data_IF_443133534216
#
_entry.id   IF_443133534216
#
_cell.length_a   1.000
_cell.length_b   1.000
_cell.length_c   1.000
_cell.angle_alpha   90.00
_cell.angle_beta   90.00
_cell.angle_gamma   90.00
#
_symmetry.space_group_name_H-M   'P 1'
#
loop_
_entity.id
_entity.type
_entity.pdbx_description
1 polymer ?
2 non-polymer ?
3 water ?
#
# COMPACT_ATOMS: atom_id res chain seq x y z
N UNK A 4 -22.77 10.98 -12.94
CA UNK A 4 -21.60 10.03 -13.08
C UNK A 4 -21.02 9.63 -11.71
N UNK A 5 -21.93 9.48 -10.75
CA UNK A 5 -21.55 9.21 -9.37
C UNK A 5 -21.72 7.76 -9.04
N UNK A 6 -20.66 7.01 -9.36
CA UNK A 6 -20.47 5.63 -8.93
C UNK A 6 -19.75 5.60 -7.55
N UNK A 7 -20.21 4.76 -6.62
CA UNK A 7 -19.48 4.51 -5.37
C UNK A 7 -18.08 3.91 -5.64
N UNK A 8 -17.06 4.32 -4.88
CA UNK A 8 -15.92 3.43 -4.90
C UNK A 8 -16.23 2.31 -3.92
N UNK A 9 -15.51 1.22 -4.07
CA UNK A 9 -15.71 -0.04 -3.27
C UNK A 9 -15.52 0.21 -1.80
N UNK A 10 -14.69 1.17 -1.48
CA UNK A 10 -14.26 1.38 -0.10
C UNK A 10 -15.12 2.38 0.68
N UNK A 11 -16.13 2.95 0.04
CA UNK A 11 -16.92 3.98 0.69
C UNK A 11 -17.61 3.40 1.90
N UNK A 12 -17.69 4.20 2.98
CA UNK A 12 -18.54 3.80 4.16
C UNK A 12 -19.94 3.44 3.73
N UNK A 13 -20.41 2.32 4.23
CA UNK A 13 -21.73 1.89 3.77
C UNK A 13 -22.91 2.71 4.31
N UNK A 14 -22.77 3.33 5.49
CA UNK A 14 -23.85 4.14 6.03
C UNK A 14 -24.06 5.38 5.16
N UNK A 15 -25.26 5.53 4.56
CA UNK A 15 -25.45 6.76 3.72
C UNK A 15 -25.32 8.07 4.50
N UNK A 16 -25.49 8.02 5.81
CA UNK A 16 -25.22 9.17 6.62
C UNK A 16 -23.79 9.72 6.52
N UNK A 17 -22.83 8.90 6.10
CA UNK A 17 -21.42 9.30 6.03
C UNK A 17 -21.25 10.42 5.00
N UNK A 18 -22.09 10.42 3.94
CA UNK A 18 -22.11 11.42 2.93
C UNK A 18 -23.12 12.54 3.08
N UNK A 19 -23.80 12.63 4.21
CA UNK A 19 -24.82 13.65 4.41
C UNK A 19 -24.42 14.66 5.45
N UNK A 20 -24.92 15.88 5.31
CA UNK A 20 -24.60 16.95 6.26
C UNK A 20 -25.35 16.80 7.51
N UNK A 21 -24.72 16.82 8.65
CA UNK A 21 -25.40 16.81 9.94
C UNK A 21 -25.00 18.01 10.82
N UNK A 22 -24.35 19.02 10.26
CA UNK A 22 -24.04 20.21 11.01
C UNK A 22 -24.23 21.35 10.03
N UNK A 23 -24.42 22.61 10.50
CA UNK A 23 -24.52 23.83 9.68
C UNK A 23 -23.34 24.06 8.83
N UNK A 24 -22.16 23.78 9.33
CA UNK A 24 -20.97 23.88 8.46
C UNK A 24 -20.92 22.84 7.33
N UNK A 25 -21.20 21.61 7.65
CA UNK A 25 -21.34 20.58 6.62
C UNK A 25 -22.39 20.98 5.56
N UNK A 26 -23.47 21.58 6.05
CA UNK A 26 -24.53 21.97 5.13
C UNK A 26 -24.07 23.04 4.20
N UNK A 27 -23.29 24.02 4.68
CA UNK A 27 -22.78 25.02 3.78
C UNK A 27 -21.83 24.46 2.74
N UNK A 28 -20.95 23.59 3.22
CA UNK A 28 -19.99 22.96 2.30
C UNK A 28 -20.68 22.07 1.24
N UNK A 29 -21.71 21.35 1.64
CA UNK A 29 -22.44 20.59 0.62
C UNK A 29 -23.13 21.47 -0.39
N UNK A 30 -23.66 22.60 0.06
CA UNK A 30 -24.18 23.57 -0.88
C UNK A 30 -23.13 24.11 -1.80
N UNK A 31 -21.94 24.37 -1.25
CA UNK A 31 -20.82 24.81 -2.06
C UNK A 31 -20.43 23.73 -3.12
N UNK A 32 -20.40 22.49 -2.71
CA UNK A 32 -20.14 21.37 -3.64
C UNK A 32 -21.18 21.38 -4.74
N UNK A 33 -22.43 21.59 -4.37
CA UNK A 33 -23.50 21.68 -5.41
C UNK A 33 -23.23 22.80 -6.36
N UNK A 34 -22.71 23.93 -5.87
CA UNK A 34 -22.44 25.06 -6.71
C UNK A 34 -21.31 24.92 -7.68
N UNK A 35 -20.37 24.00 -7.38
CA UNK A 35 -19.17 23.87 -8.17
C UNK A 35 -19.46 23.60 -9.63
N UNK A 36 -20.51 22.81 -9.88
CA UNK A 36 -20.95 22.51 -11.22
C UNK A 36 -21.48 23.69 -11.99
N UNK A 37 -21.54 24.87 -11.39
CA UNK A 37 -21.82 26.10 -12.13
C UNK A 37 -20.62 26.56 -12.92
N UNK A 38 -19.42 26.07 -12.57
CA UNK A 38 -18.20 26.56 -13.17
C UNK A 38 -18.08 28.10 -13.25
N UNK A 39 -18.58 28.75 -12.20
CA UNK A 39 -18.80 30.20 -12.18
C UNK A 39 -18.09 30.78 -10.95
N UNK A 40 -16.88 31.26 -11.16
CA UNK A 40 -16.03 31.83 -10.05
C UNK A 40 -16.74 32.94 -9.27
N UNK A 41 -17.58 33.72 -9.97
CA UNK A 41 -18.25 34.85 -9.32
C UNK A 41 -19.35 34.41 -8.37
N UNK A 42 -19.99 33.29 -8.64
CA UNK A 42 -20.98 32.71 -7.78
C UNK A 42 -20.27 32.00 -6.63
N UNK A 43 -19.19 31.33 -6.95
CA UNK A 43 -18.48 30.60 -5.95
C UNK A 43 -17.87 31.52 -4.88
N UNK A 44 -17.36 32.66 -5.33
CA UNK A 44 -16.65 33.57 -4.39
C UNK A 44 -17.55 34.11 -3.25
N UNK A 45 -18.84 34.10 -3.41
CA UNK A 45 -19.73 34.59 -2.35
C UNK A 45 -19.71 33.76 -1.12
N UNK A 46 -19.20 32.51 -1.19
CA UNK A 46 -19.09 31.68 -0.03
C UNK A 46 -17.85 31.95 0.88
N UNK A 47 -16.93 32.76 0.40
CA UNK A 47 -15.63 32.95 1.01
C UNK A 47 -15.53 34.17 1.94
N UNK A 48 -14.81 34.01 3.04
CA UNK A 48 -14.46 35.15 3.88
C UNK A 48 -13.46 36.07 3.21
N UNK A 49 -13.21 37.24 3.80
CA UNK A 49 -12.15 38.10 3.29
C UNK A 49 -10.76 37.46 3.48
N UNK A 50 -10.48 37.04 4.69
CA UNK A 50 -9.20 36.47 4.98
C UNK A 50 -9.28 34.95 4.69
N UNK A 51 -8.95 34.60 3.46
CA UNK A 51 -9.23 33.26 2.96
C UNK A 51 -8.10 32.80 2.11
N UNK A 52 -8.11 31.51 1.78
CA UNK A 52 -7.17 30.98 0.82
C UNK A 52 -7.73 29.77 0.12
N UNK A 53 -7.15 29.49 -1.02
CA UNK A 53 -7.54 28.29 -1.81
C UNK A 53 -6.26 27.67 -2.36
N UNK A 54 -6.14 26.35 -2.28
CA UNK A 54 -5.03 25.71 -2.94
C UNK A 54 -5.44 24.29 -3.40
N UNK A 55 -5.28 24.00 -4.70
CA UNK A 55 -5.11 22.65 -5.21
C UNK A 55 -3.71 22.30 -4.91
N UNK A 56 -3.53 21.34 -3.99
CA UNK A 56 -2.24 21.16 -3.40
C UNK A 56 -1.04 20.90 -4.38
N UNK A 57 -1.29 20.36 -5.57
CA UNK A 57 -0.13 20.28 -6.49
C UNK A 57 0.30 21.60 -7.10
N UNK A 58 -0.45 22.70 -6.88
CA UNK A 58 -0.23 23.99 -7.50
C UNK A 58 -0.14 25.08 -6.46
N UNK A 59 0.37 26.26 -6.82
CA UNK A 59 0.55 27.29 -5.78
C UNK A 59 -0.78 27.81 -5.16
N UNK A 60 -0.72 28.19 -3.90
CA UNK A 60 -1.88 28.69 -3.23
C UNK A 60 -2.27 30.11 -3.65
N UNK A 61 -3.53 30.43 -3.42
CA UNK A 61 -4.03 31.77 -3.59
C UNK A 61 -4.50 32.29 -2.29
N UNK A 62 -4.10 33.51 -2.00
CA UNK A 62 -4.54 34.15 -0.74
C UNK A 62 -5.40 35.38 -0.96
N UNK A 63 -6.52 35.49 -0.23
CA UNK A 63 -7.49 36.55 -0.37
C UNK A 63 -8.55 36.37 -1.43
N UNK A 64 -9.72 36.98 -1.22
CA UNK A 64 -10.90 36.73 -2.07
C UNK A 64 -10.58 37.04 -3.53
N UNK A 65 -9.91 38.13 -3.83
CA UNK A 65 -9.60 38.44 -5.25
C UNK A 65 -8.74 37.43 -5.95
N UNK A 66 -7.65 36.99 -5.28
CA UNK A 66 -6.81 36.01 -5.83
C UNK A 66 -7.55 34.63 -5.94
N UNK A 67 -8.32 34.28 -4.95
CA UNK A 67 -9.07 33.02 -5.03
C UNK A 67 -10.02 33.08 -6.29
N UNK A 68 -10.74 34.17 -6.44
CA UNK A 68 -11.68 34.31 -7.57
C UNK A 68 -11.00 34.21 -8.89
N UNK A 69 -9.88 34.88 -9.06
CA UNK A 69 -9.10 34.75 -10.27
C UNK A 69 -8.49 33.40 -10.56
N UNK A 70 -8.04 32.69 -9.53
CA UNK A 70 -7.60 31.33 -9.70
C UNK A 70 -8.72 30.40 -10.20
N UNK A 71 -9.87 30.50 -9.58
CA UNK A 71 -10.97 29.68 -10.00
C UNK A 71 -11.40 30.04 -11.43
N UNK A 72 -11.48 31.32 -11.73
CA UNK A 72 -11.83 31.77 -13.08
C UNK A 72 -10.89 31.25 -14.11
N UNK A 73 -9.60 31.21 -13.79
CA UNK A 73 -8.63 30.64 -14.66
C UNK A 73 -8.75 29.15 -14.80
N UNK A 74 -8.98 28.44 -13.71
CA UNK A 74 -9.26 26.99 -13.85
C UNK A 74 -10.46 26.74 -14.82
N UNK A 75 -11.53 27.46 -14.62
CA UNK A 75 -12.76 27.23 -15.39
C UNK A 75 -12.58 27.57 -16.87
N UNK A 76 -11.55 28.34 -17.22
CA UNK A 76 -11.25 28.55 -18.64
C UNK A 76 -10.64 27.34 -19.31
N UNK A 77 -10.10 26.39 -18.56
CA UNK A 77 -9.48 25.21 -19.18
C UNK A 77 -10.18 23.92 -18.80
N UNK A 78 -10.98 23.92 -17.74
CA UNK A 78 -11.70 22.71 -17.40
C UNK A 78 -13.03 23.01 -16.81
N UNK A 79 -13.92 22.02 -16.93
CA UNK A 79 -15.26 22.06 -16.39
C UNK A 79 -15.48 20.93 -15.40
N UNK A 80 -16.12 21.25 -14.29
CA UNK A 80 -16.60 20.30 -13.36
C UNK A 80 -18.04 19.87 -13.77
N UNK A 81 -18.17 18.65 -14.28
CA UNK A 81 -19.40 18.11 -14.83
C UNK A 81 -20.23 17.43 -13.73
N UNK A 82 -19.62 17.06 -12.60
CA UNK A 82 -20.35 16.43 -11.53
C UNK A 82 -19.43 16.36 -10.31
N UNK A 83 -20.05 16.28 -9.15
CA UNK A 83 -19.33 16.22 -7.91
C UNK A 83 -20.05 15.17 -7.11
N UNK A 84 -19.32 14.14 -6.73
CA UNK A 84 -19.84 13.00 -6.05
C UNK A 84 -19.18 12.93 -4.64
N UNK A 85 -19.88 13.37 -3.61
CA UNK A 85 -19.38 13.35 -2.23
C UNK A 85 -19.70 12.08 -1.49
N UNK A 86 -18.66 11.36 -1.07
CA UNK A 86 -18.82 10.09 -0.42
C UNK A 86 -18.83 10.25 1.10
N UNK A 87 -17.92 11.08 1.67
CA UNK A 87 -17.77 11.23 3.05
C UNK A 87 -17.66 12.71 3.35
N UNK A 88 -18.36 13.16 4.40
CA UNK A 88 -18.24 14.54 4.92
C UNK A 88 -18.27 14.53 6.43
N UNK A 89 -17.35 15.27 7.06
CA UNK A 89 -17.21 15.30 8.46
C UNK A 89 -16.83 16.69 8.91
N UNK A 90 -17.15 17.08 10.13
CA UNK A 90 -16.79 18.43 10.57
C UNK A 90 -16.42 18.40 12.01
N UNK A 91 -15.56 19.33 12.40
CA UNK A 91 -15.26 19.55 13.78
C UNK A 91 -14.53 20.87 13.89
N UNK A 92 -14.87 21.57 14.96
CA UNK A 92 -14.56 22.96 15.23
C UNK A 92 -13.86 23.62 14.07
N UNK A 93 -14.67 24.19 13.24
CA UNK A 93 -14.23 25.02 12.17
C UNK A 93 -13.73 24.38 10.91
N UNK A 94 -13.58 23.07 10.88
CA UNK A 94 -13.09 22.36 9.70
C UNK A 94 -14.13 21.45 9.17
N UNK A 95 -14.21 21.31 7.86
CA UNK A 95 -15.01 20.31 7.21
C UNK A 95 -14.18 19.53 6.20
N UNK A 96 -14.25 18.21 6.22
CA UNK A 96 -13.52 17.37 5.29
C UNK A 96 -14.55 16.68 4.35
N UNK A 97 -14.19 16.60 3.07
CA UNK A 97 -14.92 15.93 2.05
C UNK A 97 -14.03 14.97 1.27
N UNK A 98 -14.43 13.72 1.27
CA UNK A 98 -13.87 12.75 0.35
C UNK A 98 -14.84 12.54 -0.86
N UNK A 99 -14.32 12.82 -2.05
CA UNK A 99 -15.21 12.96 -3.23
C UNK A 99 -14.53 12.62 -4.53
N UNK A 100 -15.35 12.57 -5.59
CA UNK A 100 -14.82 12.59 -6.96
C UNK A 100 -15.41 13.83 -7.64
N UNK A 101 -14.57 14.56 -8.34
CA UNK A 101 -15.01 15.59 -9.27
C UNK A 101 -14.72 15.00 -10.66
N UNK A 102 -15.81 14.94 -11.45
CA UNK A 102 -15.70 14.55 -12.86
C UNK A 102 -15.36 15.81 -13.64
N UNK A 103 -14.14 15.84 -14.15
CA UNK A 103 -13.52 17.01 -14.73
C UNK A 103 -13.34 16.76 -16.20
N UNK A 104 -13.68 17.77 -16.96
CA UNK A 104 -13.45 17.70 -18.43
C UNK A 104 -12.49 18.79 -18.89
N UNK A 105 -11.45 18.40 -19.61
CA UNK A 105 -10.51 19.34 -20.16
C UNK A 105 -11.10 19.94 -21.44
N UNK A 106 -11.31 21.25 -21.44
CA UNK A 106 -11.97 21.92 -22.55
C UNK A 106 -11.16 21.84 -23.87
N UNK A 107 -9.80 21.87 -23.81
CA UNK A 107 -9.08 21.76 -25.09
C UNK A 107 -9.13 20.44 -25.78
N UNK A 108 -9.33 19.36 -25.04
CA UNK A 108 -9.32 18.00 -25.61
C UNK A 108 -10.68 17.35 -25.59
N UNK A 109 -11.60 17.86 -24.79
CA UNK A 109 -12.91 17.19 -24.66
C UNK A 109 -12.87 15.93 -23.82
N UNK A 110 -11.71 15.58 -23.25
CA UNK A 110 -11.64 14.36 -22.45
C UNK A 110 -12.00 14.58 -20.95
N UNK A 111 -12.59 13.57 -20.33
CA UNK A 111 -13.02 13.62 -18.94
C UNK A 111 -12.19 12.70 -18.04
N UNK A 112 -12.17 12.99 -16.75
CA UNK A 112 -11.59 12.09 -15.79
C UNK A 112 -12.33 12.23 -14.44
N UNK A 113 -12.50 11.10 -13.73
CA UNK A 113 -13.01 11.08 -12.37
C UNK A 113 -11.83 11.31 -11.40
N UNK A 114 -11.69 12.52 -10.96
CA UNK A 114 -10.56 12.95 -10.10
C UNK A 114 -10.92 12.65 -8.65
N UNK A 115 -10.17 11.76 -8.08
CA UNK A 115 -10.31 11.41 -6.62
C UNK A 115 -9.64 12.52 -5.78
N UNK A 116 -10.41 13.15 -4.92
CA UNK A 116 -10.02 14.30 -4.12
C UNK A 116 -10.42 14.10 -2.66
N UNK A 117 -9.53 14.49 -1.76
CA UNK A 117 -9.86 14.69 -0.36
C UNK A 117 -9.62 16.17 -0.14
N UNK A 118 -10.67 16.85 0.32
CA UNK A 118 -10.60 18.31 0.47
C UNK A 118 -10.89 18.70 1.89
N UNK A 119 -10.32 19.81 2.32
CA UNK A 119 -10.57 20.35 3.63
C UNK A 119 -10.96 21.83 3.50
N UNK A 120 -11.98 22.20 4.28
CA UNK A 120 -12.46 23.58 4.33
C UNK A 120 -12.35 24.07 5.78
N UNK A 121 -11.94 25.33 5.95
CA UNK A 121 -11.98 26.00 7.26
C UNK A 121 -13.07 27.06 7.09
N UNK A 122 -13.91 27.18 8.12
CA UNK A 122 -14.93 28.23 8.15
C UNK A 122 -14.92 29.02 9.44
N UNK A 123 -15.34 30.26 9.31
CA UNK A 123 -15.74 31.06 10.45
C UNK A 123 -17.03 31.79 10.12
N UNK A 124 -17.94 31.78 11.08
CA UNK A 124 -19.21 32.47 10.95
C UNK A 124 -19.87 32.15 9.58
N UNK A 125 -19.82 30.90 9.18
CA UNK A 125 -20.43 30.44 7.94
C UNK A 125 -19.75 30.81 6.64
N UNK A 126 -18.51 31.32 6.68
CA UNK A 126 -17.82 31.72 5.41
C UNK A 126 -16.49 30.99 5.34
N UNK A 127 -16.02 30.75 4.12
CA UNK A 127 -14.83 29.89 3.94
C UNK A 127 -13.59 30.70 4.09
N UNK A 128 -12.75 30.35 5.08
CA UNK A 128 -11.46 30.97 5.32
C UNK A 128 -10.33 30.11 4.77
N UNK A 129 -10.64 28.92 4.33
CA UNK A 129 -9.64 28.14 3.70
C UNK A 129 -10.23 26.94 2.93
N UNK A 130 -9.66 26.61 1.78
CA UNK A 130 -10.11 25.42 1.03
C UNK A 130 -8.90 24.82 0.41
N UNK A 131 -8.60 23.57 0.72
CA UNK A 131 -7.43 22.89 0.11
C UNK A 131 -7.86 21.55 -0.41
N UNK A 132 -7.56 21.26 -1.67
CA UNK A 132 -7.89 19.98 -2.24
C UNK A 132 -6.64 19.18 -2.55
N UNK A 133 -6.60 17.89 -2.17
CA UNK A 133 -5.44 17.06 -2.31
C UNK A 133 -5.77 15.95 -3.32
N UNK A 134 -4.89 15.81 -4.31
CA UNK A 134 -5.06 14.80 -5.34
C UNK A 134 -3.73 14.74 -6.10
N UNK A 135 -3.68 13.81 -7.00
CA UNK A 135 -2.54 13.56 -7.86
C UNK A 135 -2.79 14.20 -9.25
N UNK A 136 -2.02 15.24 -9.56
CA UNK A 136 -2.18 16.02 -10.77
C UNK A 136 -1.75 15.27 -12.00
N UNK A 137 -0.63 14.55 -11.90
CA UNK A 137 -0.10 13.83 -13.07
C UNK A 137 -1.12 12.89 -13.64
N UNK A 138 -1.84 12.16 -12.81
CA UNK A 138 -2.78 11.17 -13.31
C UNK A 138 -3.90 11.85 -14.11
N UNK A 139 -4.32 13.02 -13.66
CA UNK A 139 -5.38 13.77 -14.33
C UNK A 139 -4.84 14.26 -15.68
N UNK A 140 -3.69 14.85 -15.66
CA UNK A 140 -3.03 15.31 -16.91
C UNK A 140 -2.95 14.26 -17.96
N UNK A 141 -2.55 13.05 -17.58
CA UNK A 141 -2.37 11.96 -18.51
C UNK A 141 -3.72 11.40 -19.00
N UNK A 142 -4.74 11.45 -18.16
CA UNK A 142 -6.05 10.97 -18.56
C UNK A 142 -6.66 11.91 -19.62
N UNK A 143 -6.44 13.21 -19.49
CA UNK A 143 -7.16 14.14 -20.36
C UNK A 143 -6.26 14.80 -21.38
N UNK A 144 -5.06 14.21 -21.53
CA UNK A 144 -3.96 14.55 -22.45
C UNK A 144 -3.60 16.02 -22.43
N UNK A 145 -3.56 16.62 -21.24
CA UNK A 145 -3.26 18.01 -21.08
C UNK A 145 -2.36 18.38 -19.91
N UNK A 146 -1.18 19.00 -20.19
CA UNK A 146 -0.25 19.47 -19.14
C UNK A 146 -0.67 20.72 -18.36
N UNK A 147 -1.15 20.55 -17.15
CA UNK A 147 -1.68 21.67 -16.42
C UNK A 147 -0.65 22.43 -15.62
N UNK A 148 0.40 21.77 -15.20
CA UNK A 148 1.39 22.45 -14.38
C UNK A 148 2.03 23.66 -15.12
N UNK A 149 2.26 23.51 -16.43
CA UNK A 149 2.52 24.65 -17.35
C UNK A 149 1.34 25.63 -17.50
N UNK A 150 0.26 25.20 -18.17
CA UNK A 150 -0.90 26.06 -18.52
C UNK A 150 -0.50 27.43 -19.05
N UNK B 3 10.62 20.32 15.99
CA UNK B 3 11.20 19.03 15.50
C UNK B 3 11.65 19.30 14.10
N UNK B 4 11.34 18.37 13.19
CA UNK B 4 11.20 18.68 11.78
C UNK B 4 9.79 19.16 11.49
N UNK B 5 9.05 19.68 12.48
CA UNK B 5 7.61 20.03 12.27
C UNK B 5 7.30 21.53 12.23
N UNK B 6 7.33 22.08 11.02
CA UNK B 6 6.87 23.45 10.73
C UNK B 6 5.37 23.54 10.42
N UNK B 7 4.69 24.45 11.08
CA UNK B 7 3.30 24.74 10.82
C UNK B 7 3.08 25.53 9.49
N UNK B 8 2.27 25.02 8.56
CA UNK B 8 1.93 25.88 7.43
C UNK B 8 1.15 27.09 7.93
N UNK B 9 1.27 28.10 7.10
CA UNK B 9 0.68 29.41 7.27
C UNK B 9 -0.81 29.30 7.49
N UNK B 10 -1.43 28.35 6.82
CA UNK B 10 -2.86 28.23 6.79
C UNK B 10 -3.47 27.36 7.85
N UNK B 11 -2.67 26.79 8.75
CA UNK B 11 -3.19 25.81 9.71
C UNK B 11 -4.09 26.57 10.67
N UNK B 12 -5.11 25.91 11.18
CA UNK B 12 -6.07 26.52 12.09
C UNK B 12 -5.33 26.96 13.34
N UNK B 13 -5.64 28.18 13.80
CA UNK B 13 -4.84 28.67 14.89
C UNK B 13 -5.12 28.02 16.24
N UNK B 14 -6.33 27.52 16.48
CA UNK B 14 -6.59 26.89 17.80
C UNK B 14 -5.77 25.60 17.92
N UNK B 15 -4.99 25.45 19.00
CA UNK B 15 -4.30 24.20 19.15
C UNK B 15 -5.20 22.94 19.28
N UNK B 16 -6.46 23.11 19.65
CA UNK B 16 -7.37 21.97 19.73
C UNK B 16 -7.49 21.29 18.39
N UNK B 17 -7.25 22.02 17.30
CA UNK B 17 -7.51 21.46 15.97
C UNK B 17 -6.58 20.26 15.65
N UNK B 18 -5.41 20.17 16.26
CA UNK B 18 -4.49 19.09 16.02
C UNK B 18 -4.45 18.07 17.15
N UNK B 19 -5.38 18.14 18.10
CA UNK B 19 -5.42 17.23 19.21
C UNK B 19 -6.54 16.25 19.13
N UNK B 20 -6.32 15.05 19.60
CA UNK B 20 -7.37 14.05 19.59
C UNK B 20 -8.38 14.27 20.70
N UNK B 21 -9.65 14.27 20.37
CA UNK B 21 -10.69 14.35 21.40
C UNK B 21 -11.78 13.31 21.31
N UNK B 22 -11.54 12.25 20.57
CA UNK B 22 -12.40 11.11 20.52
C UNK B 22 -11.55 9.85 20.61
N UNK B 23 -12.16 8.75 20.99
CA UNK B 23 -11.38 7.52 21.05
C UNK B 23 -10.81 7.15 19.65
N UNK B 24 -11.57 7.34 18.56
CA UNK B 24 -11.04 7.08 17.21
C UNK B 24 -9.82 7.99 16.87
N UNK B 25 -9.93 9.29 17.15
CA UNK B 25 -8.81 10.19 16.96
C UNK B 25 -7.61 9.80 17.75
N UNK B 26 -7.80 9.34 18.99
CA UNK B 26 -6.65 8.97 19.75
C UNK B 26 -5.94 7.75 19.14
N UNK B 27 -6.72 6.79 18.61
CA UNK B 27 -6.08 5.62 18.02
C UNK B 27 -5.29 6.03 16.81
N UNK B 28 -5.87 6.92 16.00
CA UNK B 28 -5.22 7.33 14.78
C UNK B 28 -3.96 8.11 15.09
N UNK B 29 -3.96 9.00 16.11
CA UNK B 29 -2.71 9.64 16.50
C UNK B 29 -1.64 8.71 17.02
N UNK B 30 -2.04 7.67 17.72
CA UNK B 30 -1.05 6.63 18.12
C UNK B 30 -0.46 5.96 16.89
N UNK B 31 -1.31 5.65 15.90
CA UNK B 31 -0.87 5.10 14.63
C UNK B 31 0.09 6.02 13.90
N UNK B 32 -0.24 7.29 13.86
CA UNK B 32 0.63 8.27 13.26
C UNK B 32 1.97 8.27 14.00
N UNK B 33 1.93 8.21 15.33
CA UNK B 33 3.20 8.15 16.06
C UNK B 33 4.03 6.91 15.68
N UNK B 34 3.38 5.79 15.44
CA UNK B 34 4.03 4.55 15.04
C UNK B 34 4.67 4.53 13.63
N UNK B 35 4.19 5.35 12.73
CA UNK B 35 4.74 5.39 11.37
C UNK B 35 6.22 5.59 11.31
N UNK B 36 6.78 6.33 12.26
CA UNK B 36 8.24 6.57 12.27
C UNK B 36 9.04 5.31 12.66
N UNK B 37 8.36 4.28 13.11
CA UNK B 37 8.98 2.94 13.24
C UNK B 37 9.48 2.37 11.92
N UNK B 38 8.86 2.76 10.82
CA UNK B 38 9.15 2.18 9.54
C UNK B 38 9.03 0.66 9.57
N UNK B 39 8.05 0.17 10.33
CA UNK B 39 7.95 -1.26 10.63
C UNK B 39 6.57 -1.81 10.23
N UNK B 40 6.46 -2.43 9.05
CA UNK B 40 5.16 -2.90 8.59
C UNK B 40 4.54 -3.90 9.56
N UNK B 41 5.32 -4.77 10.15
CA UNK B 41 4.76 -5.74 11.14
C UNK B 41 4.16 -5.11 12.38
N UNK B 42 4.67 -3.99 12.83
CA UNK B 42 4.11 -3.31 13.94
C UNK B 42 2.84 -2.58 13.53
N UNK B 43 2.90 -1.92 12.39
CA UNK B 43 1.76 -1.15 11.94
C UNK B 43 0.55 -2.02 11.59
N UNK B 44 0.78 -3.22 11.08
CA UNK B 44 -0.35 -4.06 10.68
C UNK B 44 -1.28 -4.44 11.84
N UNK B 45 -0.75 -4.44 13.06
CA UNK B 45 -1.55 -4.71 14.27
C UNK B 45 -2.74 -3.79 14.46
N UNK B 46 -2.71 -2.60 13.88
CA UNK B 46 -3.80 -1.65 14.07
C UNK B 46 -4.99 -1.93 13.11
N UNK B 47 -4.81 -2.86 12.19
CA UNK B 47 -5.77 -3.09 11.08
C UNK B 47 -6.76 -4.21 11.35
N UNK B 48 -8.00 -3.97 10.95
CA UNK B 48 -9.01 -5.04 10.88
C UNK B 48 -8.67 -6.04 9.79
N UNK B 49 -9.39 -7.16 9.83
CA UNK B 49 -9.32 -8.16 8.81
C UNK B 49 -9.90 -7.64 7.49
N UNK B 50 -11.06 -7.00 7.56
CA UNK B 50 -11.69 -6.44 6.35
C UNK B 50 -11.23 -5.01 6.13
N UNK B 51 -10.07 -4.86 5.51
CA UNK B 51 -9.40 -3.55 5.47
C UNK B 51 -8.86 -3.24 4.11
N UNK B 52 -8.31 -2.02 3.93
CA UNK B 52 -7.67 -1.64 2.72
C UNK B 52 -6.79 -0.43 3.04
N UNK B 53 -5.82 -0.27 2.16
CA UNK B 53 -4.83 0.83 2.17
C UNK B 53 -4.60 1.28 0.78
N UNK B 54 -4.55 2.60 0.62
CA UNK B 54 -4.29 3.17 -0.63
C UNK B 54 -3.61 4.51 -0.50
N UNK B 55 -2.42 4.61 -1.09
CA UNK B 55 -1.81 5.90 -1.46
C UNK B 55 -2.44 6.23 -2.77
N UNK B 56 -3.27 7.26 -2.82
CA UNK B 56 -4.14 7.42 -3.93
C UNK B 56 -3.54 7.56 -5.33
N UNK B 57 -2.28 7.96 -5.48
CA UNK B 57 -1.74 7.91 -6.83
C UNK B 57 -1.34 6.49 -7.29
N UNK B 58 -1.45 5.46 -6.45
CA UNK B 58 -1.02 4.09 -6.74
C UNK B 58 -2.16 3.14 -6.43
N UNK B 59 -2.04 1.86 -6.88
CA UNK B 59 -3.16 0.94 -6.66
C UNK B 59 -3.43 0.56 -5.20
N UNK B 60 -4.69 0.32 -4.90
CA UNK B 60 -5.06 -0.08 -3.53
C UNK B 60 -4.64 -1.46 -3.13
N UNK B 61 -4.48 -1.69 -1.85
CA UNK B 61 -4.27 -2.98 -1.32
C UNK B 61 -5.51 -3.39 -0.49
N UNK B 62 -6.00 -4.62 -0.65
CA UNK B 62 -7.15 -5.12 0.09
C UNK B 62 -6.75 -6.27 0.91
N UNK B 63 -7.09 -6.22 2.16
CA UNK B 63 -6.80 -7.25 3.09
C UNK B 63 -5.51 -7.00 3.83
N UNK B 64 -5.37 -7.58 5.02
CA UNK B 64 -4.17 -7.38 5.88
C UNK B 64 -2.86 -7.76 5.22
N UNK B 65 -2.79 -8.91 4.53
CA UNK B 65 -1.48 -9.32 3.96
C UNK B 65 -1.05 -8.37 2.86
N UNK B 66 -1.98 -7.93 2.03
CA UNK B 66 -1.60 -7.01 0.97
C UNK B 66 -1.24 -5.65 1.57
N UNK B 67 -1.95 -5.27 2.64
CA UNK B 67 -1.67 -3.98 3.26
C UNK B 67 -0.28 -4.06 3.86
N UNK B 68 0.03 -5.15 4.55
CA UNK B 68 1.33 -5.32 5.18
C UNK B 68 2.42 -5.35 4.12
N UNK B 69 2.20 -6.04 3.01
CA UNK B 69 3.20 -6.08 1.92
C UNK B 69 3.39 -4.74 1.26
N UNK B 70 2.31 -3.99 1.06
CA UNK B 70 2.48 -2.67 0.53
C UNK B 70 3.36 -1.78 1.45
N UNK B 71 3.03 -1.72 2.73
CA UNK B 71 3.80 -0.90 3.68
C UNK B 71 5.23 -1.42 3.66
N UNK B 72 5.41 -2.74 3.60
CA UNK B 72 6.80 -3.27 3.71
C UNK B 72 7.54 -2.80 2.48
N UNK B 73 6.91 -2.80 1.33
CA UNK B 73 7.55 -2.40 0.12
C UNK B 73 7.96 -0.94 0.18
N UNK B 74 7.11 -0.11 0.74
CA UNK B 74 7.45 1.33 0.82
C UNK B 74 8.64 1.53 1.70
N UNK B 75 8.63 0.88 2.84
CA UNK B 75 9.71 1.02 3.78
C UNK B 75 11.05 0.41 3.32
N UNK B 76 11.08 -0.36 2.26
CA UNK B 76 12.37 -0.84 1.73
C UNK B 76 13.11 0.32 1.04
N UNK B 77 12.36 1.32 0.58
CA UNK B 77 12.95 2.40 -0.16
C UNK B 77 12.76 3.79 0.43
N UNK B 78 11.95 3.95 1.46
CA UNK B 78 11.86 5.24 2.09
C UNK B 78 11.67 5.15 3.56
N UNK B 79 12.03 6.22 4.26
CA UNK B 79 11.92 6.28 5.67
C UNK B 79 10.96 7.44 6.02
N UNK B 80 10.02 7.21 6.94
CA UNK B 80 9.20 8.33 7.46
C UNK B 80 10.06 8.78 8.68
N UNK B 81 10.66 9.95 8.54
CA UNK B 81 11.44 10.59 9.56
C UNK B 81 10.62 11.36 10.56
N UNK B 82 9.44 11.80 10.19
CA UNK B 82 8.62 12.59 11.07
C UNK B 82 7.22 12.70 10.49
N UNK B 83 6.26 12.80 11.42
CA UNK B 83 4.90 13.04 11.02
C UNK B 83 4.43 14.20 11.80
N UNK B 84 3.90 15.21 11.11
CA UNK B 84 3.44 16.47 11.72
C UNK B 84 1.96 16.59 11.39
N UNK B 85 1.07 16.39 12.37
CA UNK B 85 -0.38 16.44 12.16
C UNK B 85 -0.89 17.86 12.52
N UNK B 86 -1.53 18.56 11.60
CA UNK B 86 -1.99 19.91 11.82
C UNK B 86 -3.44 19.88 12.26
N UNK B 87 -4.24 18.99 11.63
CA UNK B 87 -5.69 18.96 11.82
C UNK B 87 -6.15 17.51 11.91
N UNK B 88 -6.99 17.20 12.90
CA UNK B 88 -7.56 15.89 13.05
C UNK B 88 -9.01 16.01 13.43
N UNK B 89 -9.87 15.20 12.84
CA UNK B 89 -11.33 15.31 13.06
C UNK B 89 -11.91 13.96 12.84
N UNK B 90 -12.97 13.63 13.57
CA UNK B 90 -13.62 12.32 13.39
C UNK B 90 -15.12 12.47 13.40
N UNK B 91 -15.80 11.61 12.70
CA UNK B 91 -17.24 11.54 12.70
C UNK B 91 -17.57 10.21 12.18
N UNK B 92 -18.57 9.52 12.73
CA UNK B 92 -19.23 8.50 11.90
C UNK B 92 -18.30 7.37 11.45
N UNK B 93 -17.38 6.95 12.31
CA UNK B 93 -16.42 5.90 11.99
C UNK B 93 -15.28 6.33 11.04
N UNK B 94 -15.15 7.64 10.79
CA UNK B 94 -14.14 8.19 9.94
C UNK B 94 -13.22 9.10 10.73
N UNK B 95 -11.92 9.07 10.43
CA UNK B 95 -10.99 10.08 10.98
C UNK B 95 -10.26 10.73 9.85
N UNK B 96 -10.12 12.06 9.87
CA UNK B 96 -9.37 12.75 8.84
C UNK B 96 -8.14 13.43 9.46
N UNK B 97 -7.00 13.38 8.77
CA UNK B 97 -5.77 13.98 9.21
C UNK B 97 -5.16 14.84 8.10
N UNK B 98 -4.93 16.12 8.38
CA UNK B 98 -4.18 16.93 7.48
C UNK B 98 -2.77 17.03 8.08
N UNK B 99 -1.75 16.69 7.32
CA UNK B 99 -0.45 16.48 7.90
C UNK B 99 0.69 16.64 6.91
N UNK B 100 1.94 16.65 7.41
CA UNK B 100 3.09 16.47 6.54
C UNK B 100 3.83 15.26 7.08
N UNK B 101 4.22 14.39 6.17
CA UNK B 101 5.13 13.32 6.48
C UNK B 101 6.51 13.74 5.88
N UNK B 102 7.56 13.69 6.68
CA UNK B 102 8.91 14.04 6.17
C UNK B 102 9.49 12.71 5.76
N UNK B 103 9.64 12.54 4.48
CA UNK B 103 10.03 11.26 3.89
C UNK B 103 11.43 11.41 3.30
N UNK B 104 12.25 10.39 3.53
CA UNK B 104 13.63 10.40 2.97
C UNK B 104 13.72 9.16 2.08
N UNK B 105 14.12 9.37 0.85
CA UNK B 105 14.31 8.33 -0.09
C UNK B 105 15.67 7.70 0.18
N UNK B 106 15.68 6.45 0.50
CA UNK B 106 16.93 5.72 0.83
C UNK B 106 17.95 5.62 -0.36
N UNK B 107 17.48 5.42 -1.61
CA UNK B 107 18.43 5.38 -2.74
C UNK B 107 19.17 6.68 -3.05
N UNK B 108 18.57 7.83 -2.79
CA UNK B 108 19.11 9.13 -3.14
C UNK B 108 19.51 9.94 -1.93
N UNK B 109 19.04 9.54 -0.73
CA UNK B 109 19.30 10.30 0.47
C UNK B 109 18.60 11.65 0.57
N UNK B 110 17.73 11.95 -0.37
CA UNK B 110 17.04 13.22 -0.35
C UNK B 110 15.74 13.13 0.40
N UNK B 111 15.40 14.24 1.03
CA UNK B 111 14.14 14.33 1.87
C UNK B 111 13.10 15.25 1.30
N UNK B 112 11.84 15.05 1.69
CA UNK B 112 10.78 15.91 1.18
C UNK B 112 9.70 15.92 2.23
N UNK B 113 9.12 17.12 2.37
CA UNK B 113 7.96 17.39 3.27
C UNK B 113 6.69 17.09 2.45
N UNK B 114 6.18 15.90 2.53
CA UNK B 114 5.04 15.54 1.70
C UNK B 114 3.71 15.97 2.38
N UNK B 115 2.97 16.84 1.72
CA UNK B 115 1.63 17.35 2.20
C UNK B 115 0.59 16.33 1.91
N UNK B 116 -0.04 15.84 2.99
CA UNK B 116 -0.97 14.74 2.93
C UNK B 116 -2.28 15.08 3.63
N UNK B 117 -3.38 14.71 2.97
CA UNK B 117 -4.67 14.63 3.63
C UNK B 117 -5.08 13.19 3.54
N UNK B 118 -5.32 12.60 4.70
CA UNK B 118 -5.67 11.22 4.79
C UNK B 118 -6.94 10.97 5.55
N UNK B 119 -7.52 9.83 5.26
CA UNK B 119 -8.77 9.42 5.87
C UNK B 119 -8.58 8.00 6.35
N UNK B 120 -9.15 7.72 7.52
CA UNK B 120 -9.15 6.42 8.11
C UNK B 120 -10.61 6.03 8.37
N UNK B 121 -10.92 4.77 8.16
CA UNK B 121 -12.20 4.23 8.62
C UNK B 121 -11.89 3.23 9.67
N UNK B 122 -12.69 3.27 10.73
CA UNK B 122 -12.46 2.38 11.87
C UNK B 122 -13.74 1.64 12.26
N UNK B 123 -13.58 0.44 12.78
CA UNK B 123 -14.71 -0.18 13.52
C UNK B 123 -14.14 -0.89 14.72
N UNK B 124 -14.78 -0.69 15.85
CA UNK B 124 -14.35 -1.29 17.13
C UNK B 124 -12.82 -1.11 17.34
N UNK B 125 -12.37 0.09 17.03
CA UNK B 125 -10.98 0.47 17.30
C UNK B 125 -9.95 -0.07 16.34
N UNK B 126 -10.37 -0.65 15.22
CA UNK B 126 -9.43 -1.16 14.22
C UNK B 126 -9.64 -0.52 12.85
N UNK B 127 -8.55 -0.43 12.11
CA UNK B 127 -8.61 0.27 10.91
C UNK B 127 -9.19 -0.63 9.80
N UNK B 128 -10.30 -0.18 9.22
CA UNK B 128 -10.93 -0.83 8.05
C UNK B 128 -10.58 -0.18 6.73
N UNK B 129 -10.01 1.00 6.77
CA UNK B 129 -9.59 1.66 5.51
C UNK B 129 -8.65 2.82 5.86
N UNK B 130 -7.64 3.02 5.02
CA UNK B 130 -6.71 4.14 5.17
C UNK B 130 -6.34 4.59 3.79
N UNK B 131 -6.71 5.84 3.49
CA UNK B 131 -6.41 6.41 2.15
C UNK B 131 -5.67 7.73 2.35
N UNK B 132 -4.50 7.87 1.74
CA UNK B 132 -3.73 9.14 1.78
C UNK B 132 -3.69 9.76 0.41
N UNK B 133 -4.04 11.05 0.36
CA UNK B 133 -4.09 11.81 -0.87
C UNK B 133 -2.96 12.80 -0.90
N UNK B 134 -2.23 12.83 -2.03
CA UNK B 134 -1.18 13.77 -2.20
C UNK B 134 -0.74 13.67 -3.68
N UNK B 135 0.19 14.56 -4.06
CA UNK B 135 0.73 14.61 -5.42
C UNK B 135 2.03 13.82 -5.48
N UNK B 136 2.02 12.75 -6.24
CA UNK B 136 3.19 11.83 -6.28
C UNK B 136 4.34 12.40 -7.10
N UNK B 137 4.02 13.05 -8.21
CA UNK B 137 5.10 13.63 -9.07
C UNK B 137 6.01 14.61 -8.36
N UNK B 138 5.43 15.54 -7.60
CA UNK B 138 6.23 16.51 -6.82
C UNK B 138 7.20 15.82 -5.91
N UNK B 139 6.75 14.74 -5.29
CA UNK B 139 7.55 13.96 -4.39
C UNK B 139 8.70 13.25 -5.20
N UNK B 140 8.36 12.62 -6.28
CA UNK B 140 9.40 11.98 -7.11
C UNK B 140 10.45 12.94 -7.60
N UNK B 141 10.07 14.12 -7.99
CA UNK B 141 10.97 15.07 -8.60
C UNK B 141 11.82 15.64 -7.51
N UNK B 142 11.29 15.74 -6.29
CA UNK B 142 12.07 16.28 -5.15
C UNK B 142 13.12 15.29 -4.67
N UNK B 143 12.84 14.00 -4.73
CA UNK B 143 13.80 13.03 -4.14
C UNK B 143 14.55 12.27 -5.25
N UNK B 144 14.35 12.75 -6.48
CA UNK B 144 15.00 12.21 -7.70
C UNK B 144 14.79 10.73 -7.87
N UNK B 145 13.58 10.26 -7.59
CA UNK B 145 13.20 8.87 -7.69
C UNK B 145 11.83 8.58 -8.35
N UNK B 146 11.84 7.96 -9.54
CA UNK B 146 10.58 7.63 -10.17
C UNK B 146 9.84 6.45 -9.48
N UNK B 147 9.01 6.77 -8.52
CA UNK B 147 8.40 5.77 -7.71
C UNK B 147 7.27 5.09 -8.37
N UNK B 148 6.59 5.78 -9.26
CA UNK B 148 5.44 5.17 -9.90
C UNK B 148 5.91 4.08 -10.83
N UNK B 149 6.90 4.40 -11.66
CA UNK B 149 7.63 3.40 -12.46
C UNK B 149 8.00 2.15 -11.66
N UNK B 150 8.46 2.32 -10.42
CA UNK B 150 8.85 1.21 -9.54
C UNK B 150 7.67 0.58 -8.76
N UNK B 151 7.10 1.34 -7.81
CA UNK B 151 5.97 0.91 -6.95
C UNK B 151 4.58 0.82 -7.63
N UNK B 152 4.47 1.36 -8.85
CA UNK B 152 3.30 1.16 -9.68
C UNK B 152 3.20 -0.33 -10.05
N UNK B 153 4.10 -0.83 -10.96
CA UNK B 153 4.18 -2.28 -11.29
C UNK B 153 4.06 -3.22 -10.06
N UNK B 154 4.69 -2.85 -8.95
CA UNK B 154 4.60 -3.59 -7.67
C UNK B 154 3.17 -3.88 -7.12
N UNK B 155 2.14 -3.21 -7.62
CA UNK B 155 0.87 -3.11 -6.89
C UNK B 155 -0.37 -3.85 -7.47
N UNK C 5 5.34 -43.30 1.80
CA UNK C 5 6.35 -43.15 0.66
C UNK C 5 6.47 -44.38 -0.29
N UNK C 6 5.85 -44.32 -1.47
CA UNK C 6 6.03 -45.38 -2.47
C UNK C 6 7.34 -45.19 -3.23
N UNK C 7 8.04 -46.25 -3.59
CA UNK C 7 9.18 -46.07 -4.48
C UNK C 7 8.71 -46.22 -5.92
N UNK C 8 9.11 -45.32 -6.79
CA UNK C 8 8.89 -45.44 -8.20
C UNK C 8 9.54 -46.69 -8.78
N UNK C 9 9.01 -47.17 -9.89
CA UNK C 9 9.56 -48.37 -10.54
C UNK C 9 10.98 -48.23 -10.98
N UNK C 10 11.37 -47.04 -11.31
CA UNK C 10 12.68 -46.77 -11.87
C UNK C 10 13.74 -46.43 -10.85
N UNK C 11 13.44 -46.47 -9.54
CA UNK C 11 14.43 -46.10 -8.50
C UNK C 11 15.54 -47.16 -8.57
N UNK C 12 16.77 -46.75 -8.38
CA UNK C 12 17.95 -47.64 -8.32
C UNK C 12 17.66 -48.64 -7.21
N UNK C 13 17.94 -49.90 -7.46
CA UNK C 13 17.61 -50.93 -6.49
C UNK C 13 18.50 -50.97 -5.25
N UNK C 14 19.73 -50.51 -5.38
CA UNK C 14 20.63 -50.55 -4.20
C UNK C 14 20.09 -49.60 -3.12
N UNK C 15 19.82 -50.10 -1.91
CA UNK C 15 19.32 -49.22 -0.78
C UNK C 15 20.28 -48.06 -0.52
N UNK C 16 21.57 -48.24 -0.80
CA UNK C 16 22.56 -47.23 -0.51
C UNK C 16 22.28 -45.98 -1.37
N UNK C 17 21.58 -46.14 -2.52
CA UNK C 17 21.36 -44.98 -3.42
C UNK C 17 20.53 -43.89 -2.76
N UNK C 18 19.73 -44.21 -1.76
CA UNK C 18 18.92 -43.21 -1.05
C UNK C 18 19.43 -42.86 0.37
N UNK C 19 20.62 -43.28 0.72
CA UNK C 19 21.14 -43.08 2.07
C UNK C 19 22.29 -42.15 1.96
N UNK C 20 22.50 -41.35 3.00
CA UNK C 20 23.63 -40.42 3.03
C UNK C 20 24.94 -41.15 3.23
N UNK C 21 25.94 -40.89 2.41
CA UNK C 21 27.23 -41.48 2.66
C UNK C 21 28.34 -40.45 2.75
N UNK C 22 28.01 -39.18 2.88
CA UNK C 22 29.00 -38.13 2.97
C UNK C 22 28.42 -37.10 3.89
N UNK C 23 29.29 -36.23 4.48
CA UNK C 23 28.86 -35.21 5.36
C UNK C 23 27.86 -34.28 4.71
N UNK C 24 28.07 -33.87 3.47
CA UNK C 24 27.05 -33.04 2.80
C UNK C 24 25.67 -33.71 2.59
N UNK C 25 25.69 -34.95 2.14
CA UNK C 25 24.44 -35.74 2.05
C UNK C 25 23.75 -35.82 3.39
N UNK C 26 24.53 -35.97 4.46
CA UNK C 26 23.89 -36.16 5.79
C UNK C 26 23.18 -34.90 6.15
N UNK C 27 23.79 -33.76 5.92
CA UNK C 27 23.16 -32.53 6.20
C UNK C 27 21.84 -32.31 5.42
N UNK C 28 21.94 -32.55 4.14
CA UNK C 28 20.83 -32.38 3.25
C UNK C 28 19.70 -33.35 3.63
N UNK C 29 20.01 -34.60 3.98
CA UNK C 29 18.91 -35.48 4.45
C UNK C 29 18.32 -35.01 5.76
N UNK C 30 19.11 -34.40 6.64
CA UNK C 30 18.53 -33.82 7.81
C UNK C 30 17.59 -32.65 7.47
N UNK C 31 18.02 -31.82 6.53
CA UNK C 31 17.17 -30.75 6.09
C UNK C 31 15.85 -31.24 5.45
N UNK C 32 15.95 -32.26 4.65
CA UNK C 32 14.79 -32.94 4.05
C UNK C 32 13.83 -33.37 5.13
N UNK C 33 14.34 -34.02 6.17
CA UNK C 33 13.50 -34.39 7.27
C UNK C 33 12.84 -33.19 7.92
N UNK C 34 13.59 -32.10 8.09
CA UNK C 34 13.08 -30.90 8.67
C UNK C 34 12.00 -30.18 7.85
N UNK C 35 11.98 -30.38 6.53
CA UNK C 35 10.99 -29.70 5.69
C UNK C 35 9.59 -29.94 6.14
N UNK C 36 9.29 -31.11 6.67
CA UNK C 36 7.90 -31.40 7.08
C UNK C 36 7.48 -30.66 8.31
N UNK C 37 8.38 -29.89 8.93
CA UNK C 37 8.01 -28.97 9.99
C UNK C 37 7.22 -27.80 9.47
N UNK C 38 7.34 -27.50 8.20
CA UNK C 38 6.73 -26.29 7.58
C UNK C 38 7.01 -25.05 8.43
N UNK C 39 8.24 -24.96 8.95
CA UNK C 39 8.61 -23.86 9.86
C UNK C 39 9.80 -23.10 9.28
N UNK C 40 9.54 -21.96 8.66
CA UNK C 40 10.57 -21.19 7.96
C UNK C 40 11.71 -20.76 8.90
N UNK C 41 11.40 -20.38 10.12
CA UNK C 41 12.46 -20.02 11.12
C UNK C 41 13.36 -21.16 11.54
N UNK C 42 12.89 -22.39 11.59
CA UNK C 42 13.74 -23.54 11.81
C UNK C 42 14.63 -23.90 10.59
N UNK C 43 14.06 -23.81 9.42
CA UNK C 43 14.69 -24.20 8.18
C UNK C 43 15.77 -23.21 7.80
N UNK C 44 15.64 -21.95 8.19
CA UNK C 44 16.64 -20.96 7.75
C UNK C 44 17.98 -21.18 8.40
N UNK C 45 18.02 -21.86 9.55
CA UNK C 45 19.26 -22.08 10.23
C UNK C 45 20.19 -22.94 9.45
N UNK C 46 19.72 -23.68 8.43
CA UNK C 46 20.59 -24.50 7.61
C UNK C 46 21.29 -23.72 6.53
N UNK C 47 20.91 -22.44 6.35
CA UNK C 47 21.41 -21.66 5.21
C UNK C 47 22.59 -20.76 5.58
N UNK C 48 23.53 -20.70 4.64
CA UNK C 48 24.58 -19.62 4.62
C UNK C 48 24.02 -18.26 4.44
N UNK C 49 24.79 -17.24 4.85
CA UNK C 49 24.44 -15.88 4.59
C UNK C 49 24.35 -15.62 3.07
N UNK C 50 25.33 -16.10 2.34
CA UNK C 50 25.36 -15.85 0.87
C UNK C 50 24.64 -17.03 0.17
N UNK C 51 23.32 -16.94 0.10
CA UNK C 51 22.52 -18.09 -0.29
C UNK C 51 21.43 -17.73 -1.30
N UNK C 52 20.74 -18.76 -1.81
CA UNK C 52 19.61 -18.48 -2.66
C UNK C 52 18.73 -19.70 -2.69
N UNK C 53 17.49 -19.47 -3.02
CA UNK C 53 16.47 -20.53 -3.16
C UNK C 53 15.62 -20.23 -4.36
N UNK C 54 15.36 -21.26 -5.16
CA UNK C 54 14.44 -21.11 -6.24
C UNK C 54 13.70 -22.43 -6.49
N UNK C 55 12.39 -22.37 -6.49
CA UNK C 55 11.56 -23.33 -7.18
C UNK C 55 11.53 -22.88 -8.60
N UNK C 56 12.12 -23.68 -9.49
CA UNK C 56 12.49 -23.16 -10.80
C UNK C 56 11.36 -22.58 -11.67
N UNK C 57 10.12 -23.01 -11.47
CA UNK C 57 9.07 -22.33 -12.22
C UNK C 57 8.72 -20.91 -11.74
N UNK C 58 9.33 -20.48 -10.65
CA UNK C 58 9.02 -19.19 -9.95
C UNK C 58 10.29 -18.39 -9.74
N UNK C 59 10.13 -17.09 -9.42
CA UNK C 59 11.29 -16.26 -9.26
C UNK C 59 12.20 -16.67 -8.11
N UNK C 60 13.52 -16.49 -8.27
CA UNK C 60 14.45 -16.81 -7.17
C UNK C 60 14.47 -15.82 -6.01
N UNK C 61 14.91 -16.31 -4.86
CA UNK C 61 15.22 -15.48 -3.73
C UNK C 61 16.66 -15.51 -3.47
N UNK C 62 17.25 -14.36 -3.13
CA UNK C 62 18.65 -14.27 -2.80
C UNK C 62 18.87 -13.65 -1.47
N UNK C 63 19.72 -14.27 -0.69
CA UNK C 63 19.99 -13.96 0.73
C UNK C 63 19.04 -14.57 1.74
N UNK C 64 19.45 -14.72 3.00
CA UNK C 64 18.71 -15.46 3.99
C UNK C 64 17.39 -14.87 4.28
N UNK C 65 17.31 -13.56 4.43
CA UNK C 65 15.98 -12.98 4.70
C UNK C 65 14.96 -13.30 3.61
N UNK C 66 15.38 -13.14 2.35
CA UNK C 66 14.47 -13.39 1.26
C UNK C 66 14.09 -14.88 1.18
N UNK C 67 15.07 -15.77 1.46
CA UNK C 67 14.78 -17.23 1.45
C UNK C 67 13.76 -17.52 2.60
N UNK C 68 13.99 -16.99 3.80
CA UNK C 68 13.05 -17.25 4.88
C UNK C 68 11.62 -16.74 4.60
N UNK C 69 11.53 -15.55 4.03
CA UNK C 69 10.21 -15.06 3.65
C UNK C 69 9.53 -15.86 2.58
N UNK C 70 10.30 -16.37 1.63
CA UNK C 70 9.82 -17.21 0.59
C UNK C 70 9.17 -18.46 1.18
N UNK C 71 9.91 -19.14 2.02
CA UNK C 71 9.44 -20.34 2.67
C UNK C 71 8.19 -20.04 3.54
N UNK C 72 8.23 -18.96 4.28
CA UNK C 72 7.10 -18.61 5.12
C UNK C 72 5.86 -18.41 4.29
N UNK C 73 6.05 -17.80 3.14
CA UNK C 73 4.98 -17.56 2.22
C UNK C 73 4.44 -18.79 1.58
N UNK C 74 5.30 -19.73 1.21
CA UNK C 74 4.81 -21.00 0.67
C UNK C 74 3.99 -21.76 1.74
N UNK C 75 4.51 -21.80 2.95
CA UNK C 75 3.83 -22.54 4.04
C UNK C 75 2.49 -21.97 4.44
N UNK C 76 2.20 -20.73 4.10
CA UNK C 76 0.81 -20.28 4.28
C UNK C 76 -0.15 -20.89 3.31
N UNK C 77 0.32 -21.40 2.16
CA UNK C 77 -0.56 -21.92 1.17
C UNK C 77 -0.55 -23.45 1.07
N UNK C 78 0.58 -24.08 1.41
CA UNK C 78 0.68 -25.51 1.27
C UNK C 78 1.50 -26.06 2.42
N UNK C 79 1.30 -27.31 2.69
CA UNK C 79 1.98 -28.00 3.76
C UNK C 79 2.71 -29.16 3.10
N UNK C 80 3.99 -29.28 3.41
CA UNK C 80 4.76 -30.44 3.12
C UNK C 80 4.46 -31.51 4.17
N UNK C 81 3.75 -32.55 3.75
CA UNK C 81 3.46 -33.64 4.66
C UNK C 81 4.39 -34.84 4.65
N UNK C 82 5.19 -35.02 3.60
CA UNK C 82 6.17 -36.06 3.56
C UNK C 82 7.20 -35.67 2.52
N UNK C 83 8.40 -36.11 2.76
CA UNK C 83 9.45 -36.01 1.73
C UNK C 83 10.06 -37.39 1.56
N UNK C 84 9.95 -37.97 0.35
CA UNK C 84 10.39 -39.33 0.09
C UNK C 84 11.61 -39.25 -0.79
N UNK C 85 12.81 -39.50 -0.28
CA UNK C 85 14.01 -39.33 -1.10
C UNK C 85 14.34 -40.69 -1.73
N UNK C 86 14.53 -40.75 -3.04
CA UNK C 86 14.90 -42.02 -3.68
C UNK C 86 16.37 -42.05 -3.93
N UNK C 87 16.96 -40.92 -4.36
CA UNK C 87 18.33 -40.89 -4.73
C UNK C 87 18.96 -39.64 -4.12
N UNK C 88 20.13 -39.81 -3.52
CA UNK C 88 20.95 -38.67 -3.02
C UNK C 88 22.41 -38.89 -3.46
N UNK C 89 23.03 -37.84 -3.94
CA UNK C 89 24.41 -37.95 -4.42
C UNK C 89 25.13 -36.62 -4.27
N UNK C 90 26.39 -36.67 -3.85
CA UNK C 90 27.15 -35.42 -3.64
C UNK C 90 28.51 -35.43 -4.32
N UNK C 91 28.95 -34.25 -4.72
CA UNK C 91 30.25 -34.02 -5.36
C UNK C 91 30.62 -32.64 -5.03
N UNK C 92 31.85 -32.50 -4.63
CA UNK C 92 32.34 -31.35 -3.93
C UNK C 92 31.37 -30.12 -4.01
N UNK C 93 30.79 -29.82 -2.87
CA UNK C 93 29.97 -28.70 -2.72
C UNK C 93 28.58 -28.82 -3.30
N UNK C 94 28.20 -29.92 -3.93
CA UNK C 94 26.87 -30.06 -4.49
C UNK C 94 26.23 -31.34 -3.99
N UNK C 95 24.95 -31.31 -3.72
CA UNK C 95 24.15 -32.48 -3.39
C UNK C 95 22.94 -32.47 -4.29
N UNK C 96 22.58 -33.63 -4.82
CA UNK C 96 21.39 -33.83 -5.64
C UNK C 96 20.45 -34.78 -4.99
N UNK C 97 19.14 -34.46 -4.99
CA UNK C 97 18.10 -35.29 -4.38
C UNK C 97 17.02 -35.54 -5.40
N UNK C 98 16.74 -36.79 -5.74
CA UNK C 98 15.55 -37.11 -6.53
C UNK C 98 14.50 -37.64 -5.54
N UNK C 99 13.33 -37.03 -5.56
CA UNK C 99 12.39 -37.24 -4.48
C UNK C 99 10.96 -36.96 -4.90
N UNK C 100 10.04 -37.29 -4.00
CA UNK C 100 8.68 -36.82 -4.05
C UNK C 100 8.35 -36.11 -2.78
N UNK C 101 7.71 -34.96 -2.89
CA UNK C 101 7.20 -34.28 -1.73
C UNK C 101 5.69 -34.39 -1.82
N UNK C 102 5.07 -34.82 -0.72
CA UNK C 102 3.63 -34.88 -0.66
C UNK C 102 3.16 -33.58 -0.11
N UNK C 103 2.40 -32.85 -0.93
CA UNK C 103 2.03 -31.51 -0.65
C UNK C 103 0.50 -31.41 -0.52
N UNK C 104 0.05 -30.71 0.48
CA UNK C 104 -1.39 -30.47 0.73
C UNK C 104 -1.65 -28.98 0.54
N UNK C 105 -2.54 -28.61 -0.40
CA UNK C 105 -2.98 -27.25 -0.62
C UNK C 105 -3.98 -26.89 0.48
N UNK C 106 -3.61 -25.95 1.35
CA UNK C 106 -4.41 -25.65 2.51
C UNK C 106 -5.77 -25.05 2.05
N UNK C 107 -5.79 -24.22 1.03
CA UNK C 107 -7.16 -23.72 0.70
C UNK C 107 -8.15 -24.71 0.14
N UNK C 108 -7.72 -25.77 -0.49
CA UNK C 108 -8.65 -26.71 -1.06
C UNK C 108 -8.65 -28.03 -0.36
N UNK C 109 -7.69 -28.22 0.52
CA UNK C 109 -7.50 -29.51 1.09
C UNK C 109 -7.08 -30.66 0.20
N UNK C 110 -6.67 -30.44 -1.06
CA UNK C 110 -6.25 -31.53 -1.92
C UNK C 110 -4.75 -31.74 -1.76
N UNK C 111 -4.33 -32.95 -1.96
CA UNK C 111 -2.89 -33.30 -1.80
C UNK C 111 -2.36 -33.76 -3.13
N UNK C 112 -1.04 -33.72 -3.31
CA UNK C 112 -0.43 -34.11 -4.60
C UNK C 112 1.00 -34.58 -4.30
N UNK C 113 1.39 -35.66 -4.95
CA UNK C 113 2.73 -36.20 -4.86
C UNK C 113 3.57 -35.51 -5.91
N UNK C 114 4.30 -34.48 -5.54
CA UNK C 114 5.06 -33.71 -6.54
C UNK C 114 6.44 -34.38 -6.76
N UNK C 115 6.73 -34.74 -7.99
CA UNK C 115 8.02 -35.30 -8.41
C UNK C 115 9.03 -34.15 -8.58
N UNK C 116 10.12 -34.22 -7.80
CA UNK C 116 11.11 -33.15 -7.70
C UNK C 116 12.53 -33.66 -7.86
N UNK C 117 13.33 -32.98 -8.66
CA UNK C 117 14.81 -33.17 -8.64
C UNK C 117 15.38 -31.85 -8.16
N UNK C 118 16.13 -31.92 -7.04
CA UNK C 118 16.70 -30.73 -6.42
C UNK C 118 18.19 -30.77 -6.31
N UNK C 119 18.79 -29.58 -6.27
CA UNK C 119 20.20 -29.46 -6.13
C UNK C 119 20.45 -28.46 -4.96
N UNK C 120 21.45 -28.81 -4.15
CA UNK C 120 21.93 -27.97 -3.13
C UNK C 120 23.39 -27.68 -3.35
N UNK C 121 23.77 -26.46 -3.04
CA UNK C 121 25.16 -26.12 -2.95
C UNK C 121 25.42 -25.80 -1.50
N UNK C 122 26.58 -26.22 -1.06
CA UNK C 122 26.98 -26.05 0.31
C UNK C 122 28.43 -25.62 0.46
N UNK C 123 28.73 -24.93 1.56
CA UNK C 123 30.09 -24.56 1.91
C UNK C 123 30.26 -24.52 3.43
N UNK C 124 31.11 -25.40 3.97
CA UNK C 124 31.32 -25.48 5.40
C UNK C 124 29.99 -25.84 6.11
N UNK C 125 29.27 -26.76 5.53
CA UNK C 125 28.09 -27.32 6.14
C UNK C 125 26.81 -26.52 6.03
N UNK C 126 26.85 -25.42 5.28
CA UNK C 126 25.69 -24.53 5.21
C UNK C 126 25.25 -24.38 3.76
N UNK C 127 23.96 -24.15 3.56
CA UNK C 127 23.42 -24.16 2.21
C UNK C 127 23.63 -22.80 1.57
N UNK C 128 24.35 -22.75 0.44
CA UNK C 128 24.55 -21.54 -0.33
C UNK C 128 23.63 -21.46 -1.52
N UNK C 129 22.93 -22.56 -1.90
CA UNK C 129 21.92 -22.47 -2.91
C UNK C 129 21.07 -23.78 -2.88
N UNK C 130 19.81 -23.62 -3.20
CA UNK C 130 18.89 -24.72 -3.28
C UNK C 130 17.95 -24.40 -4.44
N UNK C 131 17.86 -25.29 -5.42
CA UNK C 131 16.92 -25.13 -6.58
C UNK C 131 16.20 -26.44 -6.73
N UNK C 132 14.86 -26.40 -6.79
CA UNK C 132 14.10 -27.56 -7.02
C UNK C 132 13.41 -27.44 -8.40
N UNK C 133 13.47 -28.50 -9.19
CA UNK C 133 12.96 -28.55 -10.59
C UNK C 133 11.78 -29.53 -10.57
N UNK C 134 10.65 -29.06 -11.13
CA UNK C 134 9.46 -29.84 -11.28
C UNK C 134 8.53 -29.02 -12.21
N UNK C 135 7.41 -29.64 -12.45
CA UNK C 135 6.36 -29.09 -13.28
C UNK C 135 5.23 -28.53 -12.41
N UNK C 136 5.07 -27.23 -12.47
CA UNK C 136 4.14 -26.52 -11.60
C UNK C 136 2.66 -26.71 -12.06
N UNK C 137 2.47 -26.69 -13.36
CA UNK C 137 1.09 -26.82 -13.88
C UNK C 137 0.39 -28.09 -13.42
N UNK C 138 1.08 -29.23 -13.41
CA UNK C 138 0.48 -30.47 -12.94
C UNK C 138 0.02 -30.41 -11.48
N UNK C 139 0.78 -29.73 -10.67
CA UNK C 139 0.51 -29.53 -9.25
C UNK C 139 -0.76 -28.62 -9.10
N UNK C 140 -0.77 -27.52 -9.83
CA UNK C 140 -1.87 -26.55 -9.78
C UNK C 140 -3.14 -27.22 -10.20
N UNK C 141 -3.06 -28.04 -11.23
CA UNK C 141 -4.23 -28.73 -11.76
C UNK C 141 -4.74 -29.78 -10.80
N UNK C 142 -3.86 -30.42 -10.07
CA UNK C 142 -4.26 -31.45 -9.12
C UNK C 142 -4.91 -30.89 -7.88
N UNK C 143 -4.54 -29.69 -7.47
CA UNK C 143 -5.06 -29.16 -6.22
C UNK C 143 -5.99 -27.97 -6.41
N UNK C 144 -6.32 -27.69 -7.68
CA UNK C 144 -7.17 -26.58 -8.08
C UNK C 144 -6.77 -25.20 -7.61
N UNK C 145 -5.51 -24.86 -7.67
CA UNK C 145 -5.07 -23.53 -7.30
C UNK C 145 -4.12 -22.92 -8.31
N UNK C 146 -4.32 -21.65 -8.66
CA UNK C 146 -3.46 -20.92 -9.56
C UNK C 146 -2.19 -20.44 -8.84
N UNK C 147 -1.31 -21.36 -8.52
CA UNK C 147 -0.13 -21.01 -7.67
C UNK C 147 0.77 -20.00 -8.28
N UNK C 148 1.04 -20.12 -9.58
CA UNK C 148 1.97 -19.18 -10.22
C UNK C 148 1.42 -17.74 -10.16
N UNK C 149 0.12 -17.62 -10.34
CA UNK C 149 -0.57 -16.32 -10.25
C UNK C 149 -0.57 -15.63 -8.87
N UNK C 150 -0.46 -16.42 -7.82
CA UNK C 150 -0.30 -15.94 -6.46
C UNK C 150 1.15 -15.80 -6.04
N UNK C 151 1.93 -16.86 -6.14
CA UNK C 151 3.27 -16.86 -5.63
C UNK C 151 4.27 -16.08 -6.45
N UNK C 152 4.06 -16.01 -7.76
CA UNK C 152 4.97 -15.30 -8.61
C UNK C 152 5.07 -13.85 -8.21
N UNK C 153 3.93 -13.16 -8.11
CA UNK C 153 4.05 -11.74 -7.71
C UNK C 153 4.56 -11.56 -6.27
N UNK C 154 4.12 -12.41 -5.37
CA UNK C 154 4.59 -12.37 -3.97
C UNK C 154 6.12 -12.51 -3.90
N UNK C 155 6.66 -13.43 -4.68
CA UNK C 155 8.10 -13.57 -4.74
C UNK C 155 8.83 -12.46 -5.49
N UNK C 156 8.23 -11.88 -6.50
CA UNK C 156 8.77 -10.63 -6.99
C UNK C 156 8.94 -9.59 -5.90
N UNK C 157 7.92 -9.38 -5.08
CA UNK C 157 8.02 -8.41 -4.03
C UNK C 157 9.13 -8.74 -3.06
N UNK C 158 9.26 -10.01 -2.75
CA UNK C 158 10.35 -10.46 -1.84
C UNK C 158 11.71 -10.15 -2.40
N UNK C 159 11.79 -10.21 -3.72
CA UNK C 159 13.09 -9.99 -4.41
C UNK C 159 13.58 -8.50 -4.38
N UNK C 160 12.69 -7.55 -4.10
CA UNK C 160 13.07 -6.13 -3.94
C UNK C 160 14.05 -5.98 -2.76
N UNK C 161 15.17 -5.31 -2.97
CA UNK C 161 16.16 -5.11 -1.90
C UNK C 161 15.64 -4.17 -0.79
N UNK C 162 15.76 -4.61 0.45
CA UNK C 162 15.52 -3.74 1.60
C UNK C 162 16.76 -2.84 1.76
N UNK C 163 16.67 -1.57 1.30
CA UNK C 163 17.81 -0.60 1.38
C UNK C 163 18.00 -0.05 2.75
N UNK C 164 17.10 -0.40 3.67
CA UNK C 164 17.25 -0.03 5.06
C UNK C 164 18.27 -0.92 5.78
#
# INVERSE_FOLDING_TARGET
>A
MASKCEQPRWASKDPAAGKASTPDEKIVLEFMDALTSNDAAKLIEYFAEDTMYQNMPLPPAYGRDAVEQTLAGLFKVMSIDAVCVFHICSCKGLVFTERVDVLRALPTGKSYNLSILGVFQLTDGKITGWRDYFDLREFEEAVDLPLRGKLGPEQKLISEEDLNSAVDHHHHHH
>B
MASKCEQPRWASKDPAAGKASTPDEKIVLEFMDALTSNDAAKLIEYFAEDTMYQNMPLPPAYGRDAVEQTLAGLFKVMSIDAVCVFHICSCKGLVFTERVDVLRALPTGKSYNLSILGVFQLTDGKITGWRDYFDLREFEEAVDLPLRGKLGPEQKLISEEDLNSAVDHHHHHH
>C
MASKCEQPRWASKDPAAGKASTPDEKIVLEFMDALTSNDAAKLIEYFAEDTMYQNMPLPPAYGRDAVEQTLAGLFKVMSIDAVCVFHICSCKGLVFTERVDVLRALPTGKSYNLSILGVFQLTDGKITGWRDYFDLREFEEAVDLPLRGKLGPEQKLISEEDLNSAVDHHHHHH
#
